data_IF_405937746716
#
_entry.id   IF_405937746716
#
_cell.length_a   1.000
_cell.length_b   1.000
_cell.length_c   1.000
_cell.angle_alpha   90.00
_cell.angle_beta   90.00
_cell.angle_gamma   90.00
#
_symmetry.space_group_name_H-M   'P 1'
#
loop_
_entity.id
_entity.type
_entity.pdbx_description
1 polymer ?
#
# COMPACT_ATOMS: atom_id res chain seq x y z
N UNK A 1 21.33 26.63 -10.88
CA UNK A 1 20.02 26.14 -9.83
C UNK A 1 18.78 26.54 -9.79
N UNK A 2 17.61 25.66 -9.99
CA UNK A 2 16.34 26.75 -9.78
C UNK A 2 16.17 26.65 -8.33
N UNK A 3 15.94 28.09 -8.04
CA UNK A 3 15.73 28.87 -6.52
C UNK A 3 14.73 28.17 -6.08
N UNK A 4 13.77 27.97 -6.34
CA UNK A 4 12.24 27.19 -5.72
C UNK A 4 12.34 26.01 -5.57
N UNK A 5 13.73 25.02 -6.48
CA UNK A 5 14.66 24.08 -5.44
C UNK A 5 15.06 24.04 -4.45
N UNK A 6 16.20 25.10 -4.32
CA UNK A 6 16.66 25.00 -3.25
C UNK A 6 16.26 25.62 -2.42
N UNK A 7 14.94 26.60 -1.68
CA UNK A 7 14.12 27.00 -0.98
C UNK A 7 13.80 25.49 -0.74
N UNK A 8 12.59 24.88 -1.35
CA UNK A 8 12.26 23.48 -1.11
C UNK A 8 12.79 22.54 -0.19
N UNK A 9 14.33 22.52 -0.98
CA UNK A 9 15.42 21.46 0.02
C UNK A 9 15.76 22.30 1.26
N UNK A 10 15.81 23.48 1.69
CA UNK A 10 16.25 23.64 2.61
C UNK A 10 14.96 23.98 3.85
N UNK A 11 13.59 23.92 3.47
CA UNK A 11 12.48 23.94 4.10
C UNK A 11 12.06 22.09 4.84
N UNK A 12 12.94 21.48 3.85
CA UNK A 12 12.62 19.88 4.22
C UNK A 12 13.58 19.52 5.17
N UNK A 13 15.03 20.25 4.76
CA UNK A 13 16.12 20.03 5.64
C UNK A 13 15.24 20.42 7.43
N UNK A 14 14.89 21.59 7.44
CA UNK A 14 13.97 22.52 8.24
C UNK A 14 13.13 21.42 9.07
N UNK A 15 12.45 20.78 8.54
CA UNK A 15 11.04 20.25 9.02
C UNK A 15 11.43 18.77 9.59
N UNK A 16 12.66 18.06 8.86
CA UNK A 16 12.76 17.14 9.25
C UNK A 16 13.74 17.02 10.88
N UNK A 17 14.11 18.33 10.89
CA UNK A 17 15.21 19.14 12.00
C UNK A 17 14.30 19.59 12.95
N UNK A 18 12.68 19.67 13.12
CA UNK A 18 12.32 19.64 13.93
C UNK A 18 11.74 19.39 15.34
N UNK A 19 12.09 18.18 15.41
CA UNK A 19 12.21 17.26 16.82
C UNK A 19 13.12 17.57 17.81
N UNK A 20 14.30 17.63 16.93
CA UNK A 20 15.73 18.64 17.45
C UNK A 20 15.44 20.26 18.06
N UNK A 21 15.07 21.27 16.78
CA UNK A 21 15.66 22.16 17.31
C UNK A 21 13.93 23.10 17.38
N UNK A 22 12.68 22.55 17.30
CA UNK A 22 11.47 23.24 17.60
C UNK A 22 10.98 24.17 16.31
N UNK A 23 11.46 24.19 15.32
CA UNK A 23 11.64 25.39 14.33
C UNK A 23 10.60 24.36 13.26
N UNK A 24 9.28 25.24 13.72
CA UNK A 24 8.09 24.97 12.59
C UNK A 24 8.34 25.96 11.20
N UNK A 25 7.86 24.84 10.12
CA UNK A 25 8.03 25.33 8.89
C UNK A 25 7.25 24.82 8.46
N UNK A 26 6.39 25.91 7.34
CA UNK A 26 5.43 25.61 6.44
C UNK A 26 5.49 25.66 4.34
N UNK A 27 4.97 24.71 4.35
CA UNK A 27 5.23 24.61 2.60
C UNK A 27 4.63 25.90 2.04
N UNK A 28 4.76 27.26 1.23
CA UNK A 28 4.40 28.39 0.78
C UNK A 28 3.64 28.08 -0.02
N UNK A 29 2.93 28.64 -0.78
CA UNK A 29 1.50 28.22 -1.19
C UNK A 29 2.26 28.64 -3.20
N UNK A 30 3.02 29.41 -3.31
CA UNK A 30 3.59 29.51 -4.44
C UNK A 30 4.52 28.27 -4.97
N UNK A 31 4.96 27.74 -4.18
CA UNK A 31 5.89 26.05 -4.12
C UNK A 31 4.44 24.99 -4.23
N UNK A 32 3.58 25.11 -3.92
CA UNK A 32 2.74 23.78 -3.99
C UNK A 32 1.92 23.92 -5.45
N UNK A 33 2.73 22.32 -6.19
CA UNK A 33 2.48 22.23 -7.44
C UNK A 33 0.38 21.95 -8.23
N UNK A 34 0.19 22.49 -8.78
CA UNK A 34 -0.92 22.33 -9.32
C UNK A 34 -1.55 20.70 -9.31
N UNK A 35 -0.47 20.28 -10.14
CA UNK A 35 -0.57 19.05 -10.85
C UNK A 35 0.82 18.28 -10.09
N UNK A 36 0.89 16.71 -9.80
CA UNK A 36 1.90 15.83 -9.45
C UNK A 36 2.19 15.46 -10.30
N UNK A 37 3.47 14.84 -10.55
CA UNK A 37 4.00 13.73 -11.56
C UNK A 37 3.50 12.34 -11.22
N UNK A 38 3.29 11.85 -12.14
CA UNK A 38 2.53 10.20 -12.23
C UNK A 38 2.93 9.33 -11.33
N UNK A 39 4.65 9.47 -11.38
CA UNK A 39 5.12 8.57 -10.08
C UNK A 39 4.73 9.21 -8.43
N UNK A 40 4.09 10.23 -8.40
CA UNK A 40 3.60 10.74 -6.59
C UNK A 40 2.60 9.70 -6.41
N UNK A 41 1.79 8.87 -7.39
CA UNK A 41 0.89 7.89 -6.80
C UNK A 41 -0.60 8.71 -6.50
N UNK A 42 -0.69 10.09 -7.12
CA UNK A 42 -1.68 10.74 -6.80
C UNK A 42 -3.67 10.45 -7.63
N UNK A 43 -4.52 10.14 -7.73
CA UNK A 43 -5.79 11.65 -8.00
C UNK A 43 -5.33 11.54 -9.84
N UNK A 44 -5.81 10.72 -10.72
CA UNK A 44 -5.75 10.71 -12.35
C UNK A 44 -5.90 12.56 -12.62
N UNK A 45 -6.72 13.53 -12.02
CA UNK A 45 -7.53 14.18 -12.13
C UNK A 45 -6.13 15.16 -11.10
N UNK A 46 -5.50 15.00 -10.82
CA UNK A 46 -4.25 15.70 -9.98
C UNK A 46 -2.99 15.26 -10.17
N UNK A 47 -2.89 14.32 -11.49
CA UNK A 47 -1.19 13.66 -11.97
C UNK A 47 -1.14 14.53 -13.50
N UNK A 48 0.01 14.35 -13.82
CA UNK A 48 0.31 14.76 -15.33
C UNK A 48 1.62 13.57 -15.50
N UNK A 49 1.88 12.53 -16.73
CA UNK A 49 2.50 12.07 -17.29
C UNK A 49 4.21 12.81 -17.41
N UNK A 50 4.79 12.40 -16.45
CA UNK A 50 6.18 12.50 -16.20
C UNK A 50 7.04 12.50 -17.68
N UNK A 51 7.65 13.43 -17.86
CA UNK A 51 8.36 13.35 -19.28
C UNK A 51 10.15 12.85 -19.10
N UNK A 52 10.27 13.21 -17.61
CA UNK A 52 11.85 12.81 -17.58
C UNK A 52 12.05 11.44 -16.65
N UNK A 53 13.28 11.12 -16.09
CA UNK A 53 13.63 9.96 -16.23
C UNK A 53 13.19 8.93 -15.04
N UNK A 54 12.63 9.56 -14.17
CA UNK A 54 11.66 8.79 -13.08
C UNK A 54 10.29 8.60 -13.55
N UNK A 55 9.54 9.37 -14.37
CA UNK A 55 7.97 8.65 -14.65
C UNK A 55 8.28 7.82 -15.54
N UNK A 56 9.46 7.96 -16.18
CA UNK A 56 9.80 6.57 -17.23
C UNK A 56 9.97 5.44 -16.18
N UNK A 57 10.95 5.35 -15.25
CA UNK A 57 11.35 4.34 -14.72
C UNK A 57 9.71 3.77 -14.16
N UNK A 58 9.44 4.85 -13.15
CA UNK A 58 8.11 4.30 -12.91
C UNK A 58 6.95 3.55 -13.49
N UNK A 59 6.55 3.81 -14.54
CA UNK A 59 5.67 3.38 -15.81
C UNK A 59 6.48 1.86 -15.86
N UNK A 60 7.50 1.69 -16.31
CA UNK A 60 8.16 0.57 -16.65
C UNK A 60 8.20 -0.97 -15.45
N UNK A 61 8.19 -0.27 -13.95
CA UNK A 61 8.34 -0.89 -12.81
C UNK A 61 7.05 -1.24 -12.80
N UNK A 62 5.97 -0.02 -12.44
CA UNK A 62 4.44 -0.58 -12.58
C UNK A 62 4.09 -1.64 -13.53
N UNK A 63 4.24 -1.28 -15.24
CA UNK A 63 4.03 -3.12 -15.88
C UNK A 63 4.28 -4.29 -15.73
N UNK A 64 5.69 -3.95 -15.48
CA UNK A 64 6.33 -5.55 -14.49
C UNK A 64 4.89 -6.23 -13.63
N UNK A 65 4.61 -5.22 -12.69
CA UNK A 65 3.83 -5.81 -11.31
C UNK A 65 2.67 -5.78 -11.64
N UNK A 66 2.29 -5.21 -13.07
CA UNK A 66 0.57 -5.24 -12.70
C UNK A 66 0.68 -6.87 -13.93
N UNK A 67 1.70 -6.81 -14.84
CA UNK A 67 1.99 -8.34 -15.70
C UNK A 67 1.89 -9.43 -14.57
N UNK A 68 2.84 -9.22 -13.34
CA UNK A 68 3.14 -10.28 -12.39
C UNK A 68 1.89 -10.49 -11.95
N UNK A 69 1.18 -9.26 -11.70
CA UNK A 69 -0.52 -9.35 -11.08
C UNK A 69 -1.46 -10.28 -11.38
N UNK A 70 -1.39 -10.03 -12.93
CA UNK A 70 -2.07 -10.56 -13.82
C UNK A 70 -1.91 -12.15 -14.11
N UNK A 71 -0.68 -12.19 -13.99
CA UNK A 71 -0.39 -13.85 -14.10
C UNK A 71 -0.52 -14.54 -12.79
N UNK A 72 -0.29 -13.91 -11.98
CA UNK A 72 -0.38 -14.80 -10.59
C UNK A 72 -2.39 -15.03 -10.11
N UNK A 73 -2.56 -14.18 -11.34
CA UNK A 73 -4.38 -14.55 -11.10
C UNK A 73 -4.73 -15.58 -11.78
N UNK A 74 -3.62 -16.18 -12.68
CA UNK A 74 -4.30 -16.99 -13.34
C UNK A 74 -3.82 -18.52 -12.72
N UNK A 75 -3.44 -18.39 -11.34
CA UNK A 75 -3.30 -19.60 -10.64
C UNK A 75 -4.65 -19.45 -9.86
N UNK A 76 -5.61 -20.44 -10.21
CA UNK A 76 -7.12 -20.38 -9.91
C UNK A 76 -6.97 -21.83 -9.28
N UNK A 77 -6.19 -21.65 -8.09
CA UNK A 77 -6.22 -22.70 -7.03
C UNK A 77 -7.35 -22.25 -6.44
N UNK A 78 -8.54 -23.19 -6.97
CA UNK A 78 -9.84 -22.71 -6.07
C UNK A 78 -9.35 -23.47 -4.86
N UNK A 79 -9.55 -22.63 -3.81
CA UNK A 79 -9.28 -23.08 -2.33
C UNK A 79 -9.96 -24.71 -2.39
N UNK A 80 -11.22 -25.35 -2.72
CA UNK A 80 -11.28 -26.47 -2.70
C UNK A 80 -10.21 -27.53 -3.05
N UNK A 81 -9.11 -27.48 -3.89
CA UNK A 81 -8.51 -27.72 -4.79
C UNK A 81 -7.17 -28.71 -3.81
N UNK A 82 -6.94 -27.40 -2.13
CA UNK A 82 -5.69 -27.60 -1.69
C UNK A 82 -6.06 -28.73 -0.75
N UNK A 83 -5.30 -29.34 -0.50
CA UNK A 83 -5.75 -30.82 0.54
C UNK A 83 -5.31 -30.45 1.52
N UNK A 84 -6.36 -30.88 2.33
CA UNK A 84 -6.17 -31.00 4.24
C UNK A 84 -4.79 -31.22 4.34
N UNK A 85 -3.76 -30.78 4.87
CA UNK A 85 -2.32 -31.08 5.70
C UNK A 85 -2.26 -31.47 6.92
N UNK A 86 -2.64 -33.18 7.21
CA UNK A 86 -2.48 -34.01 8.24
C UNK A 86 -1.20 -33.94 9.29
N UNK A 87 -0.14 -33.33 8.76
CA UNK A 87 0.93 -33.14 9.66
C UNK A 87 1.08 -32.19 10.61
N UNK A 88 -0.24 -31.33 9.99
CA UNK A 88 -0.54 -30.14 11.21
C UNK A 88 -1.20 -30.13 12.66
N UNK A 89 -1.86 -31.50 12.19
CA UNK A 89 -3.13 -32.37 13.58
C UNK A 89 -2.16 -31.97 14.51
N UNK A 90 -2.91 -31.52 15.49
CA UNK A 90 -2.10 -31.99 17.38
C UNK A 90 -3.07 -32.83 17.59
N UNK A 91 -2.61 -33.78 18.13
CA UNK A 91 -3.06 -35.06 18.89
C UNK A 91 -4.17 -34.32 20.21
N UNK A 92 -5.50 -34.77 20.20
CA UNK A 92 -6.48 -34.46 20.81
C UNK A 92 -7.33 -33.57 20.65
N UNK A 93 -7.06 -32.45 19.25
CA UNK A 93 -7.75 -31.62 18.47
C UNK A 93 -9.08 -31.69 18.59
N UNK A 94 -9.88 -33.34 18.34
CA UNK A 94 -10.79 -33.40 18.23
C UNK A 94 -12.01 -32.90 19.41
N UNK A 95 -11.55 -32.88 20.36
CA UNK A 95 -12.10 -32.19 21.67
C UNK A 95 -12.63 -30.59 21.63
N UNK A 96 -12.22 -30.34 20.80
CA UNK A 96 -12.11 -28.68 20.76
C UNK A 96 -12.80 -28.60 19.71
N UNK A 97 -13.21 -29.14 18.30
CA UNK A 97 -13.75 -28.75 17.24
C UNK A 97 -15.25 -28.19 17.80
N UNK A 98 -15.77 -29.01 18.36
CA UNK A 98 -17.05 -28.34 18.89
C UNK A 98 -16.90 -26.74 19.29
N UNK A 99 -16.79 -26.40 20.17
CA UNK A 99 -16.62 -25.28 20.72
C UNK A 99 -16.07 -24.41 19.88
N UNK A 100 -14.89 -24.53 18.98
CA UNK A 100 -14.75 -23.62 17.98
C UNK A 100 -15.42 -23.26 16.87
N UNK A 101 -16.30 -24.74 16.78
CA UNK A 101 -17.31 -24.15 15.23
C UNK A 101 -18.28 -23.49 16.01
N UNK A 102 -18.89 -23.68 17.41
CA UNK A 102 -19.60 -22.56 18.07
C UNK A 102 -19.61 -21.13 18.23
N UNK A 103 -17.96 -20.94 18.14
CA UNK A 103 -17.18 -19.09 18.11
C UNK A 103 -17.36 -18.80 16.63
N UNK A 104 -17.39 -19.85 15.68
CA UNK A 104 -17.30 -19.27 14.39
C UNK A 104 -18.66 -19.11 13.84
N UNK A 105 -19.38 -20.09 14.34
CA UNK A 105 -21.12 -19.45 14.22
C UNK A 105 -21.79 -18.15 14.56
N UNK A 106 -21.07 -17.96 16.03
CA UNK A 106 -21.13 -16.80 16.33
C UNK A 106 -20.78 -15.04 15.49
N UNK A 107 -19.03 -15.37 15.22
CA UNK A 107 -18.74 -14.66 14.22
C UNK A 107 -19.33 -14.26 13.33
N UNK A 108 -19.70 -15.25 12.26
CA UNK A 108 -20.44 -15.44 10.92
C UNK A 108 -21.73 -14.43 11.62
N UNK A 109 -22.39 -14.79 12.74
CA UNK A 109 -23.97 -14.34 12.42
C UNK A 109 -23.21 -12.56 12.93
N UNK A 110 -22.68 -12.33 13.43
CA UNK A 110 -22.17 -11.08 13.78
C UNK A 110 -22.00 -9.83 12.26
N UNK A 111 -21.30 -10.64 11.52
CA UNK A 111 -21.04 -10.28 10.52
C UNK A 111 -21.98 -10.03 9.70
N UNK A 112 -22.97 -11.26 9.64
CA UNK A 112 -24.80 -10.81 8.56
C UNK A 112 -24.83 -9.85 9.25
N UNK A 113 -25.18 -9.40 10.36
CA UNK A 113 -25.64 -8.67 10.74
C UNK A 113 -25.36 -7.15 10.55
N UNK A 114 -24.61 -6.43 9.86
CA UNK A 114 -23.88 -5.34 9.86
C UNK A 114 -23.98 -4.91 8.40
#
# INVERSE_FOLDING_TARGET
MDEECLLLAELAATAVDFPKTGKLVTMPFHLKPKLYPDFMGKEEYQTYRSKKILGRLYRRVKEVYDEDAEASSEENSDPGDIPYDTDLEVPGFEDFVPEAWGHKCSYDGQLIGL
#
